data_IF_648802607275
#
_entry.id   IF_648802607275
#
_cell.length_a   1.000
_cell.length_b   1.000
_cell.length_c   1.000
_cell.angle_alpha   90.00
_cell.angle_beta   90.00
_cell.angle_gamma   90.00
#
_symmetry.space_group_name_H-M   'P 1'
#
loop_
_entity.id
_entity.type
_entity.pdbx_description
1 polymer ?
#
# COMPACT_ATOMS: atom_id res chain seq x y z
N UNK A 1 -10.10 9.62 28.57
CA UNK A 1 -10.22 11.17 27.19
C UNK A 1 -9.46 10.32 26.29
N UNK A 2 -10.34 9.90 25.36
CA UNK A 2 -9.81 9.46 24.43
C UNK A 2 -9.24 10.57 22.84
N UNK A 3 -8.47 10.88 22.86
CA UNK A 3 -8.25 11.69 21.61
C UNK A 3 -8.23 11.01 20.01
N UNK A 4 -8.87 11.47 18.96
CA UNK A 4 -8.59 11.09 18.30
C UNK A 4 -7.79 11.55 17.36
N UNK A 5 -6.20 10.25 17.41
CA UNK A 5 -5.29 10.92 16.23
C UNK A 5 -5.76 10.84 14.95
N UNK A 6 -5.48 11.48 14.02
CA UNK A 6 -5.63 11.67 12.34
C UNK A 6 -4.60 10.63 11.81
N UNK A 7 -4.75 10.05 10.95
CA UNK A 7 -4.21 9.18 10.04
C UNK A 7 -3.47 9.57 8.97
N UNK A 8 -2.39 9.72 8.84
CA UNK A 8 -1.67 9.79 7.61
C UNK A 8 -1.08 9.35 6.56
N UNK A 9 -1.97 9.43 5.42
CA UNK A 9 -0.85 8.45 4.11
C UNK A 9 -0.16 8.99 3.42
N UNK A 10 1.16 8.44 3.57
CA UNK A 10 1.46 9.14 2.44
C UNK A 10 1.31 8.56 0.85
N UNK A 11 1.24 9.69 0.29
CA UNK A 11 0.87 8.87 -1.47
C UNK A 11 2.01 9.35 -2.43
N UNK A 12 2.77 10.19 -2.03
CA UNK A 12 4.21 10.56 -2.60
C UNK A 12 4.83 9.01 -2.53
N UNK A 13 5.05 8.25 -3.28
CA UNK A 13 5.44 6.91 -4.02
C UNK A 13 6.57 7.43 -4.89
N UNK A 14 7.64 7.12 -4.43
CA UNK A 14 8.96 7.20 -5.31
C UNK A 14 9.93 5.94 -5.00
N UNK A 15 9.84 5.30 -3.80
CA UNK A 15 10.67 4.17 -3.78
C UNK A 15 10.16 2.72 -3.44
N UNK A 16 10.76 1.71 -3.17
CA UNK A 16 9.87 0.25 -3.26
C UNK A 16 9.63 0.34 -1.40
N UNK A 17 10.26 1.00 -1.09
CA UNK A 17 10.50 1.09 0.15
C UNK A 17 9.37 1.73 0.84
N UNK A 18 9.21 3.24 -0.01
CA UNK A 18 7.57 4.08 0.73
C UNK A 18 6.80 3.27 0.30
N UNK A 19 6.43 2.33 -0.78
CA UNK A 19 5.42 1.52 -1.52
C UNK A 19 4.98 0.34 0.33
N UNK A 20 5.95 -0.22 0.50
CA UNK A 20 5.68 -0.72 2.03
C UNK A 20 5.47 -0.05 2.82
N UNK A 21 5.47 0.75 3.22
CA UNK A 21 5.20 1.22 4.13
C UNK A 21 3.85 1.96 3.88
N UNK A 22 3.43 2.31 2.73
CA UNK A 22 1.57 2.48 2.08
C UNK A 22 1.24 0.97 2.52
N UNK A 23 1.54 -0.12 1.95
CA UNK A 23 1.24 -1.06 2.33
C UNK A 23 0.54 -1.48 3.73
N UNK A 24 1.99 -1.33 4.78
CA UNK A 24 1.45 -1.24 6.16
C UNK A 24 0.49 -0.55 6.31
N UNK A 25 0.55 1.06 6.15
CA UNK A 25 -0.58 1.61 6.58
C UNK A 25 -2.22 1.13 6.40
N UNK A 26 -1.98 0.75 5.17
CA UNK A 26 -3.38 0.22 4.47
C UNK A 26 -3.95 -0.91 4.97
N UNK A 27 -2.61 -1.90 5.34
CA UNK A 27 -3.35 -2.95 6.04
C UNK A 27 -3.77 -2.73 7.55
N UNK A 28 -3.49 -2.13 8.23
CA UNK A 28 -3.30 -1.52 9.49
C UNK A 28 -5.13 -0.83 9.82
N UNK A 29 -5.70 -0.07 8.63
CA UNK A 29 -6.90 0.59 8.72
C UNK A 29 -7.42 -0.14 7.59
N UNK A 30 -7.55 -1.44 7.36
CA UNK A 30 -8.20 -2.09 6.55
C UNK A 30 -9.47 -2.40 6.57
N UNK A 31 -9.60 -2.62 8.28
CA UNK A 31 -11.07 -3.14 8.84
C UNK A 31 -12.05 -2.50 8.76
N UNK A 32 -11.49 -1.39 8.73
CA UNK A 32 -12.62 0.38 8.82
C UNK A 32 -12.32 0.91 7.30
N UNK A 33 -11.95 0.47 6.50
CA UNK A 33 -11.64 1.07 5.38
C UNK A 33 -12.88 0.15 4.10
N UNK A 34 -13.08 -0.77 4.76
CA UNK A 34 -14.06 -1.74 3.54
C UNK A 34 -13.22 -2.23 2.68
N UNK A 35 -12.21 -1.85 2.08
CA UNK A 35 -11.12 -2.46 1.08
C UNK A 35 -11.29 -3.70 0.81
N UNK A 36 -11.40 -4.09 -1.12
CA UNK A 36 -11.47 -5.21 -0.95
C UNK A 36 -10.21 -5.75 -1.60
N UNK A 37 -9.16 -7.34 -1.51
CA UNK A 37 -8.15 -7.83 -1.92
C UNK A 37 -7.40 -6.87 -3.53
N UNK A 38 -8.79 -7.23 -4.22
CA UNK A 38 -9.12 -7.02 -5.64
C UNK A 38 -8.63 -5.48 -6.00
N UNK A 39 -8.93 -4.24 -4.67
CA UNK A 39 -8.60 -2.97 -4.85
C UNK A 39 -7.17 -2.80 -4.63
N UNK A 40 -6.60 -3.51 -4.00
CA UNK A 40 -5.10 -3.61 -3.61
C UNK A 40 -3.89 -4.47 -4.70
N UNK A 41 -4.29 -5.11 -5.71
CA UNK A 41 -3.98 -5.83 -6.72
C UNK A 41 -3.13 -5.16 -7.22
N UNK A 42 -2.96 -3.78 -7.79
CA UNK A 42 -2.14 -3.16 -8.39
C UNK A 42 -0.79 -2.83 -7.81
N UNK A 43 -0.51 -2.90 -6.15
CA UNK A 43 -0.11 -2.03 -5.40
C UNK A 43 0.92 -3.71 -4.85
N UNK A 44 0.29 -4.98 -5.03
CA UNK A 44 0.50 -6.08 -5.19
C UNK A 44 1.96 -6.17 -6.36
N UNK A 45 1.55 -5.68 -7.34
CA UNK A 45 2.36 -5.89 -8.49
C UNK A 45 3.45 -4.87 -8.12
N UNK A 46 2.95 -4.14 -7.76
CA UNK A 46 4.68 -3.11 -7.95
C UNK A 46 5.50 -3.35 -6.51
N UNK A 47 4.98 -4.48 -5.98
CA UNK A 47 5.91 -4.58 -4.62
C UNK A 47 6.80 -5.52 -5.30
N UNK A 48 6.11 -6.84 -6.21
CA UNK A 48 6.88 -7.78 -6.75
C UNK A 48 7.69 -7.97 -7.54
N UNK A 49 7.43 -6.32 -8.23
CA UNK A 49 8.68 -5.70 -9.16
C UNK A 49 8.46 -6.67 -10.32
N UNK A 50 8.37 -5.40 -11.69
CA UNK A 50 8.42 -6.01 -13.11
C UNK A 50 9.74 -7.65 -13.25
N UNK A 51 9.14 -8.67 -13.00
CA UNK A 51 9.62 -9.71 -12.95
C UNK A 51 9.35 -10.61 -14.27
N UNK A 52 9.03 -9.61 -15.21
CA UNK A 52 9.15 -9.61 -16.51
C UNK A 52 10.73 -9.51 -16.93
N UNK A 53 11.09 -10.28 -16.92
CA UNK A 53 12.52 -10.29 -17.58
C UNK A 53 12.39 -11.39 -18.96
N UNK A 54 12.04 -11.03 -19.39
CA UNK A 54 11.51 -11.18 -20.60
C UNK A 54 11.36 -10.08 -21.93
N UNK A 55 12.64 -9.26 -21.60
CA UNK A 55 13.12 -8.01 -22.64
C UNK A 55 14.25 -9.16 -23.86
N UNK A 56 13.72 -8.93 -25.04
CA UNK A 56 14.19 -10.22 -26.26
C UNK A 56 16.02 -9.75 -26.17
#
# INVERSE_FOLDING_TARGET
NYQKQPIWLQTDVQTSNDLQKLLGCINWIRPYLGVVSAELEPLFRLLRGDKDLSAP
#
